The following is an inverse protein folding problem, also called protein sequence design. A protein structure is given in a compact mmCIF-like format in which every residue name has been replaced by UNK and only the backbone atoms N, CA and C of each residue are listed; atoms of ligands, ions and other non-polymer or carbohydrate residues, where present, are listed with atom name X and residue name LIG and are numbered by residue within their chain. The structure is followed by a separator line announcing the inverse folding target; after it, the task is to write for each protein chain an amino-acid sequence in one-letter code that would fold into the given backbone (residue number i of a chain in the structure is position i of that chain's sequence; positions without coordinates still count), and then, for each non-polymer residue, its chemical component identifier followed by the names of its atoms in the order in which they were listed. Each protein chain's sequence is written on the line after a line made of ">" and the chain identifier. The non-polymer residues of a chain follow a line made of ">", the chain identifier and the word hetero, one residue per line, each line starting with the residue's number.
data_IF_169952100185
#
_entry.id   IF_169952100185
#
_cell.length_a   1.000
_cell.length_b   1.000
_cell.length_c   1.000
_cell.angle_alpha   90.00
_cell.angle_beta   90.00
_cell.angle_gamma   90.00
#
_symmetry.space_group_name_H-M   'P 1'
#
loop_
_entity.id
_entity.type
_entity.pdbx_description
1 polymer ?
#
# COMPACT_ATOMS: atom_id res chain seq x y z
N UNK A 1 5.90 -4.64 -10.09
CA UNK A 1 6.48 -5.36 -8.92
C UNK A 1 8.13 -4.35 -8.77
N UNK A 2 8.30 -2.80 -8.80
CA UNK A 2 9.34 -2.61 -8.32
C UNK A 2 9.99 -2.87 -7.01
N UNK A 3 10.74 -3.71 -6.84
CA UNK A 3 11.84 -4.12 -6.21
C UNK A 3 12.98 -3.04 -6.45
N UNK A 4 13.35 -2.27 -5.94
CA UNK A 4 14.33 -1.61 -5.21
C UNK A 4 14.85 -1.69 -4.19
N UNK A 5 16.20 -2.15 -4.42
CA UNK A 5 17.17 -3.15 -3.28
C UNK A 5 16.73 -1.98 -1.97
N UNK A 6 16.49 -2.40 -0.99
CA UNK A 6 16.72 -1.86 0.10
C UNK A 6 15.19 -1.27 1.07
N UNK A 7 14.20 -1.14 -0.03
CA UNK A 7 13.10 -0.20 0.06
C UNK A 7 11.95 -0.99 -0.32
N UNK A 8 10.73 -1.40 0.38
CA UNK A 8 9.97 -1.52 -1.01
C UNK A 8 8.77 -0.60 -0.90
N UNK A 9 8.50 0.18 -2.39
CA UNK A 9 7.93 1.24 -2.78
C UNK A 9 6.21 0.46 -2.99
N UNK A 10 5.41 1.06 -2.41
CA UNK A 10 3.78 0.90 -2.34
C UNK A 10 3.14 2.29 -2.48
N UNK A 11 2.28 2.23 -3.44
CA UNK A 11 1.18 2.92 -3.85
C UNK A 11 0.11 2.73 -2.79
N UNK A 12 -0.17 3.33 -1.51
CA UNK A 12 -1.47 3.22 -0.75
C UNK A 12 -2.31 4.30 -0.96
N UNK A 13 -3.09 3.95 -1.90
CA UNK A 13 -4.61 4.99 -1.36
C UNK A 13 -5.61 4.03 -0.45
N UNK A 14 -6.48 5.06 0.31
CA UNK A 14 -6.85 4.97 1.53
C UNK A 14 -8.48 3.89 1.03
N UNK A 15 -7.70 2.35 1.14
CA UNK A 15 -8.32 1.47 0.63
C UNK A 15 -10.19 1.88 1.09
N UNK A 16 -11.21 1.32 0.61
CA UNK A 16 -12.06 1.13 1.40
C UNK A 16 -12.74 -0.35 1.86
N UNK A 17 -11.73 -0.88 2.51
CA UNK A 17 -12.10 -1.96 3.49
C UNK A 17 -11.56 -1.78 4.50
N UNK A 18 -13.22 -1.74 5.45
CA UNK A 18 -12.97 -2.03 6.83
C UNK A 18 -13.61 -0.21 7.58
N UNK A 19 -14.16 -0.64 7.73
CA UNK A 19 -14.54 0.25 8.66
C UNK A 19 -15.74 -0.46 9.97
N UNK A 20 -14.74 -1.15 10.05
CA UNK A 20 -15.24 -2.14 11.30
C UNK A 20 -15.01 -1.16 13.19
N UNK A 21 -15.89 -1.56 13.62
CA UNK A 21 -15.66 -0.97 15.01
C UNK A 21 -14.05 -1.09 16.00
N UNK A 22 -13.69 -2.77 15.96
CA UNK A 22 -12.72 -3.59 15.99
C UNK A 22 -11.78 -3.45 15.21
N UNK A 23 -11.85 -3.20 13.78
CA UNK A 23 -10.41 -3.26 12.80
C UNK A 23 -10.47 -1.74 12.09
N UNK A 24 -9.90 -0.68 12.68
CA UNK A 24 -9.94 0.61 12.29
C UNK A 24 -9.24 0.51 11.03
N UNK A 25 -9.82 1.27 9.87
CA UNK A 25 -9.14 1.61 8.19
C UNK A 25 -7.64 1.77 8.77
N UNK A 26 -6.85 2.24 9.53
CA UNK A 26 -5.65 2.40 10.41
C UNK A 26 -4.29 1.25 10.32
N UNK A 27 -4.96 0.24 9.89
CA UNK A 27 -4.06 -1.10 9.88
C UNK A 27 -4.35 -1.98 7.99
N UNK A 28 -4.24 -1.29 7.13
CA UNK A 28 -4.08 -2.37 6.21
C UNK A 28 -2.98 -3.62 6.10
N UNK A 29 -1.78 -2.80 6.50
CA UNK A 29 -0.81 -4.18 6.95
C UNK A 29 -1.18 -5.76 7.43
N UNK A 30 -1.90 -5.39 8.71
CA UNK A 30 -2.53 -6.57 8.95
C UNK A 30 -3.26 -6.98 8.45
N UNK A 31 -4.43 -6.58 7.51
CA UNK A 31 -4.92 -7.54 6.44
C UNK A 31 -4.28 -7.49 5.55
N UNK A 32 -3.13 -7.37 5.00
CA UNK A 32 -2.09 -7.99 3.98
C UNK A 32 -1.80 -8.98 4.61
N UNK A 33 -1.36 -9.14 5.89
CA UNK A 33 -0.57 -10.45 6.34
C UNK A 33 -1.52 -11.66 6.78
N UNK A 34 -3.00 -11.00 6.70
CA UNK A 34 -4.00 -12.06 7.14
C UNK A 34 -4.41 -12.80 5.31
N UNK A 35 -4.14 -12.46 4.56
CA UNK A 35 -4.67 -12.54 3.11
C UNK A 35 -3.17 -13.25 2.47
N UNK A 36 -1.69 -12.78 2.63
CA UNK A 36 -0.87 -13.54 2.10
C UNK A 36 -0.55 -15.06 3.14
N UNK A 37 -0.73 -14.58 4.23
CA UNK A 37 -0.89 -15.84 5.13
C UNK A 37 -1.83 -16.76 4.98
N UNK A 38 -2.87 -16.52 4.43
CA UNK A 38 -3.92 -17.61 3.78
C UNK A 38 -4.15 -18.22 2.33
N UNK A 39 -2.68 -17.91 1.58
CA UNK A 39 -2.27 -18.25 0.38
C UNK A 39 -3.14 -16.74 -0.80
N UNK A 40 -3.10 -16.14 -0.60
CA UNK A 40 -3.55 -15.28 -1.74
C UNK A 40 -1.75 -14.63 -1.94
N UNK A 41 -1.78 -14.30 -3.39
CA UNK A 41 -1.09 -13.94 -3.66
C UNK A 41 -0.20 -12.34 -3.45
N UNK A 42 1.31 -11.92 -3.30
CA UNK A 42 1.50 -10.92 -2.54
C UNK A 42 1.30 -9.36 -3.73
N UNK A 43 1.10 -9.85 -4.71
CA UNK A 43 0.16 -9.19 -5.91
C UNK A 43 -1.26 -9.23 -5.34
N UNK A 44 -1.87 -9.47 -5.70
CA UNK A 44 -3.54 -9.86 -5.27
C UNK A 44 -3.67 -8.92 -3.86
N UNK A 45 -2.67 -9.00 -2.97
CA UNK A 45 -3.14 -8.95 -1.47
C UNK A 45 -2.91 -6.79 -1.37
N UNK A 46 -1.61 -6.49 -2.32
CA UNK A 46 -1.26 -5.42 -2.63
C UNK A 46 -2.85 -5.03 -3.64
N UNK A 47 -3.07 -5.31 -4.69
CA UNK A 47 -4.05 -5.12 -5.52
C UNK A 47 -5.23 -4.44 -4.50
N UNK A 48 -5.61 -5.56 -3.49
CA UNK A 48 -7.00 -5.22 -2.67
C UNK A 48 -7.00 -3.53 -1.74
N UNK A 49 -5.57 -3.19 -1.72
CA UNK A 49 -5.83 -2.13 -1.21
C UNK A 49 -5.17 -0.84 -1.73
N UNK A 50 -5.24 -1.39 -3.32
CA UNK A 50 -4.21 -0.02 -4.09
C UNK A 50 -5.26 -0.44 -5.62
N UNK A 51 -4.55 -0.77 -6.62
CA UNK A 51 -5.37 -0.72 -7.69
C UNK A 51 -6.52 -1.32 -7.82
N UNK A 52 -7.12 -2.59 -7.01
CA UNK A 52 -8.60 -2.59 -7.13
C UNK A 52 -9.61 -1.31 -6.59
N UNK A 53 -9.15 -0.82 -5.41
CA UNK A 53 -10.14 0.45 -5.07
C UNK A 53 -10.16 1.52 -5.76
N UNK A 54 -8.72 1.73 -6.40
CA UNK A 54 -9.12 3.03 -7.36
C UNK A 54 -9.79 2.57 -9.05
N UNK A 55 -9.66 1.58 -9.25
CA UNK A 55 -10.42 1.14 -10.52
C UNK A 55 -11.90 0.86 -10.19
N UNK A 56 -12.43 0.71 -8.69
CA UNK A 56 -13.75 0.80 -8.36
C UNK A 56 -14.47 1.98 -8.47
N UNK A 57 -13.31 3.07 -7.65
CA UNK A 57 -13.83 4.40 -7.44
C UNK A 57 -13.75 5.17 -9.00
N UNK A 58 -13.17 4.44 -9.95
CA UNK A 58 -12.89 5.31 -11.35
C UNK A 58 -11.67 6.29 -10.96
N UNK A 59 -11.00 6.23 -10.43
CA UNK A 59 -9.90 6.80 -10.09
C UNK A 59 -8.40 6.92 -11.08
N UNK A 60 -8.43 7.45 -12.30
CA UNK A 60 -7.38 7.12 -13.05
C UNK A 60 -6.13 7.89 -12.59
N UNK A 61 -4.89 6.81 -12.96
CA UNK A 61 -3.70 7.21 -12.76
C UNK A 61 -3.17 7.19 -10.80
N UNK A 62 -4.15 6.37 -10.71
CA UNK A 62 -3.88 6.05 -8.57
C UNK A 62 -3.76 4.46 -8.97
N UNK A 63 -3.39 4.18 -7.60
CA UNK A 63 -3.05 2.53 -6.86
C UNK A 63 -1.97 1.73 -7.75
N UNK A 64 -1.50 1.94 -8.51
CA UNK A 64 -0.39 1.52 -9.66
C UNK A 64 0.48 2.45 -9.71
N UNK A 65 1.96 1.43 -9.88
CA UNK A 65 2.98 2.40 -10.01
C UNK A 65 3.80 2.33 -11.77
N UNK A 66 2.92 3.57 -12.22
CA UNK A 66 2.93 3.23 -13.75
C UNK A 66 4.22 4.70 -14.01
N UNK A 67 4.43 5.09 -15.10
CA UNK A 67 4.55 6.47 -15.57
C UNK A 67 2.83 6.88 -15.98
N UNK A 68 3.06 8.77 -15.53
CA UNK A 68 1.87 8.88 -15.90
C UNK A 68 1.07 9.05 -14.65
N UNK A 69 0.87 7.81 -13.81
CA UNK A 69 0.38 8.13 -12.19
C UNK A 69 0.91 9.23 -11.46
N UNK A 70 0.07 9.25 -10.17
CA UNK A 70 0.09 10.06 -9.40
C UNK A 70 0.71 9.33 -8.53
N UNK A 71 2.15 10.29 -8.19
CA UNK A 71 3.34 9.72 -7.54
C UNK A 71 2.76 9.69 -5.89
N UNK A 72 1.91 9.03 -5.39
CA UNK A 72 1.38 8.50 -4.04
C UNK A 72 1.89 7.41 -4.02
N UNK A 73 3.12 7.13 -2.81
CA UNK A 73 3.85 6.00 -2.31
C UNK A 73 4.22 6.07 -0.98
N UNK A 74 4.32 4.89 -0.44
CA UNK A 74 4.33 4.77 0.63
C UNK A 74 5.59 3.22 0.89
N UNK A 75 6.61 3.91 1.40
CA UNK A 75 8.46 3.29 1.44
C UNK A 75 7.95 2.55 2.46
N UNK A 76 8.41 1.16 2.50
CA UNK A 76 8.83 -0.03 3.52
C UNK A 76 9.89 -0.65 4.07
N UNK A 77 10.76 -0.83 4.54
CA UNK A 77 11.79 -1.19 5.17
C UNK A 77 11.96 -2.96 5.08
N UNK A 78 10.50 -3.52 5.19
CA UNK A 78 10.40 -5.02 4.12
C UNK A 78 9.33 -4.88 3.75
N UNK A 79 8.45 -5.89 3.33
CA UNK A 79 7.53 -6.40 3.12
C UNK A 79 6.22 -5.36 3.74
N UNK A 80 5.18 -5.11 3.39
CA UNK A 80 4.41 -4.52 4.41
C UNK A 80 3.42 -5.57 5.09
N UNK A 81 3.72 -6.92 4.71
CA UNK A 81 3.00 -7.60 5.89
C UNK A 81 3.37 -7.96 6.37
N UNK A 82 4.93 -7.80 6.67
CA UNK A 82 5.22 -8.14 7.68
C UNK A 82 6.13 -7.54 8.50
N UNK A 83 6.54 -8.18 9.99
CA UNK A 83 6.52 -7.37 11.26
C UNK A 83 7.23 -6.11 10.54
N UNK A 84 8.64 -6.40 10.72
CA UNK A 84 9.51 -5.79 9.83
C UNK A 84 9.21 -4.98 8.61
N UNK A 85 8.41 -4.72 8.30
CA UNK A 85 7.34 -4.09 7.03
C UNK A 85 7.02 -2.62 7.60
N UNK A 86 7.82 -1.86 8.41
CA UNK A 86 7.48 -0.74 9.22
C UNK A 86 8.01 0.75 7.77
N UNK A 87 6.66 1.29 7.57
CA UNK A 87 7.02 2.34 6.79
C UNK A 87 8.06 3.12 7.23
N UNK A 88 9.33 3.72 6.33
CA UNK A 88 10.07 4.55 6.42
C UNK A 88 9.65 5.85 6.01
N UNK A 89 8.75 5.90 4.34
CA UNK A 89 8.74 7.38 4.42
C UNK A 89 7.07 7.52 3.39
N UNK A 90 6.31 8.49 3.54
CA UNK A 90 4.63 8.31 2.42
C UNK A 90 5.53 9.84 1.52
N UNK A 91 4.77 9.35 0.53
CA UNK A 91 5.12 10.66 -0.54
C UNK A 91 3.40 11.10 -1.34
N UNK A 92 2.89 12.07 -1.18
CA UNK A 92 1.55 12.25 -1.29
C UNK A 92 1.79 13.20 -2.70
N UNK A 93 1.33 12.98 -3.96
CA UNK A 93 1.19 14.15 -5.12
C UNK A 93 2.90 14.02 -5.13
N UNK A 94 3.87 12.80 -4.95
CA UNK A 94 5.15 13.41 -5.39
C UNK A 94 5.63 14.46 -3.90
N UNK A 95 5.23 15.11 -3.14
CA UNK A 95 5.43 15.40 -1.77
C UNK A 95 5.78 14.79 -0.83
N UNK A 96 7.20 14.68 -0.03
CA UNK A 96 7.31 14.16 1.51
C UNK A 96 6.56 14.57 2.33
N UNK A 97 5.23 13.62 2.98
CA UNK A 97 4.43 14.11 4.06
C UNK A 97 5.01 13.14 5.31
N UNK A 98 5.73 12.05 4.98
CA UNK A 98 6.62 11.43 6.35
C UNK A 98 7.92 11.01 6.11
N UNK A 99 8.24 10.85 7.25
CA UNK A 99 9.75 10.24 7.15
C UNK A 99 10.26 10.05 8.62
N UNK A 100 10.43 8.68 8.63
CA UNK A 100 10.52 7.59 10.05
C UNK A 100 12.02 8.46 10.26
N UNK A 101 11.92 9.15 11.83
CA UNK A 101 13.09 9.24 12.20
C UNK A 101 13.54 8.56 13.47
#
# INVERSE_FOLDING_TARGET
>A
MILVQGGTILTVTDGVTEGHSNYPAKYPRISLGLLVGRGISPEQALGSVTSVPAGTLGLDGYGEIRSGSVADLALFKAQPWEPEGVTERTFVGGNEVYARS
#
